data_IF_996445788675
#
_entry.id   IF_996445788675
#
_cell.length_a   1.000
_cell.length_b   1.000
_cell.length_c   1.000
_cell.angle_alpha   90.00
_cell.angle_beta   90.00
_cell.angle_gamma   90.00
#
_symmetry.space_group_name_H-M   'P 1'
#
loop_
_entity.id
_entity.type
_entity.pdbx_description
1 polymer ?
#
# COMPACT_ATOMS: atom_id res chain seq x y z
N UNK A 1 26.14 18.71 -17.05
CA UNK A 1 25.81 19.51 -18.39
C UNK A 1 25.28 20.45 -18.88
N UNK A 2 26.17 22.00 -18.84
CA UNK A 2 25.73 23.01 -18.70
C UNK A 2 24.67 23.71 -19.90
N UNK A 3 23.45 23.90 -19.70
CA UNK A 3 23.20 25.02 -21.13
C UNK A 3 22.29 26.13 -20.09
N UNK A 4 22.90 27.09 -19.75
CA UNK A 4 22.23 28.39 -19.77
C UNK A 4 21.95 28.83 -21.34
N UNK A 5 20.74 30.15 -21.29
CA UNK A 5 20.37 30.74 -22.52
C UNK A 5 20.50 32.33 -21.68
N UNK A 6 21.19 32.82 -22.99
CA UNK A 6 21.96 34.13 -22.64
C UNK A 6 20.49 34.94 -24.00
N UNK A 7 20.18 36.43 -23.66
CA UNK A 7 20.18 37.34 -24.92
C UNK A 7 19.04 38.17 -24.05
N UNK A 8 19.55 39.74 -24.21
CA UNK A 8 20.37 40.76 -24.77
C UNK A 8 19.15 42.21 -24.78
N UNK A 9 19.74 43.18 -23.94
CA UNK A 9 19.28 44.69 -24.44
C UNK A 9 19.88 45.31 -23.78
N UNK A 10 20.56 46.87 -24.07
CA UNK A 10 20.69 47.79 -24.21
C UNK A 10 20.57 48.44 -23.21
N UNK A 11 21.48 49.61 -22.20
CA UNK A 11 21.41 51.08 -22.03
C UNK A 11 20.29 51.90 -21.39
N UNK A 12 20.79 52.33 -20.62
CA UNK A 12 21.17 53.29 -20.65
C UNK A 12 21.92 54.31 -19.02
N UNK A 13 22.63 54.96 -18.92
CA UNK A 13 23.41 55.63 -17.71
C UNK A 13 22.84 56.89 -17.42
N UNK A 14 22.32 57.24 -16.52
CA UNK A 14 21.88 58.79 -16.15
C UNK A 14 22.22 59.10 -14.99
N UNK A 15 23.98 59.60 -14.28
CA UNK A 15 24.25 60.03 -13.21
C UNK A 15 23.36 61.38 -13.36
N UNK A 16 22.62 61.66 -11.82
CA UNK A 16 22.42 63.07 -11.48
C UNK A 16 23.08 62.81 -10.17
N UNK A 17 23.40 64.33 -10.29
CA UNK A 17 24.26 65.47 -9.39
C UNK A 17 23.84 65.88 -8.13
N UNK A 18 24.03 65.75 -6.87
CA UNK A 18 23.55 66.21 -5.98
C UNK A 18 23.78 68.27 -5.89
N UNK A 19 22.97 68.80 -5.17
CA UNK A 19 23.33 70.41 -5.56
C UNK A 19 23.31 70.71 -4.08
N UNK A 20 24.66 71.37 -3.44
CA UNK A 20 24.41 71.87 -2.15
C UNK A 20 23.69 73.06 -1.99
N UNK A 21 23.45 73.02 -0.44
CA UNK A 21 22.56 74.11 0.26
C UNK A 21 23.27 75.21 0.69
N UNK A 22 23.13 76.42 0.63
CA UNK A 22 23.61 77.47 1.44
C UNK A 22 23.12 78.49 1.10
N UNK A 23 22.57 79.24 2.51
CA UNK A 23 22.32 80.99 2.99
C UNK A 23 20.87 81.61 2.86
N UNK A 24 20.89 82.42 3.63
CA UNK A 24 19.92 82.92 4.29
C UNK A 24 18.00 83.58 4.31
N UNK A 25 18.72 83.79 5.34
CA UNK A 25 16.89 84.41 6.33
C UNK A 25 16.42 85.60 5.87
N UNK A 26 15.05 85.95 5.38
CA UNK A 26 14.74 86.75 6.50
C UNK A 26 13.32 87.27 5.80
N UNK A 27 11.68 87.74 6.90
CA UNK A 27 10.92 86.73 7.28
C UNK A 27 9.66 87.57 6.48
N UNK A 28 8.26 86.80 7.07
CA UNK A 28 7.07 87.16 7.53
C UNK A 28 6.22 86.75 5.82
N UNK A 29 5.44 85.87 6.09
CA UNK A 29 3.87 85.55 6.53
C UNK A 29 3.92 83.78 6.41
N UNK A 30 2.30 84.39 7.57
CA UNK A 30 1.01 83.57 7.91
C UNK A 30 0.94 83.34 7.00
N UNK A 31 0.37 82.03 5.91
CA UNK A 31 -0.84 81.60 5.33
C UNK A 31 -0.64 80.39 4.88
N UNK A 32 -1.19 79.54 4.86
CA UNK A 32 -1.17 78.16 4.48
C UNK A 32 -0.75 76.42 4.89
N UNK A 33 -1.01 76.33 6.00
CA UNK A 33 -0.71 74.80 6.45
C UNK A 33 -1.45 74.02 6.43
N UNK A 34 -2.66 74.69 5.53
CA UNK A 34 -3.82 73.32 5.57
C UNK A 34 -3.92 72.43 3.60
N UNK A 35 -2.95 72.98 3.08
CA UNK A 35 -2.52 72.41 1.80
C UNK A 35 -1.76 71.26 1.88
N UNK A 36 -0.82 71.12 2.22
CA UNK A 36 0.17 70.47 2.28
C UNK A 36 0.03 69.13 2.94
N UNK A 37 -0.68 69.37 4.03
CA UNK A 37 -1.27 68.22 5.05
C UNK A 37 -2.55 67.31 4.43
N UNK A 38 -2.81 67.78 3.18
CA UNK A 38 -3.90 66.90 2.75
C UNK A 38 -3.38 66.57 1.37
N UNK A 39 -2.27 67.11 0.45
CA UNK A 39 -1.91 66.36 -0.61
C UNK A 39 -1.04 65.12 -0.12
N UNK A 40 0.05 65.20 1.08
CA UNK A 40 0.45 63.96 1.64
C UNK A 40 -0.50 63.18 2.22
N UNK A 41 -1.31 62.97 2.64
CA UNK A 41 -2.44 62.25 3.12
C UNK A 41 -3.03 61.73 2.03
N UNK A 42 -3.60 62.65 0.84
CA UNK A 42 -4.06 61.64 -0.26
C UNK A 42 -2.67 60.90 -0.98
N UNK A 43 -1.74 61.00 -1.36
CA UNK A 43 -0.86 60.27 -1.63
C UNK A 43 -0.37 59.31 -0.96
N UNK A 44 -0.92 59.02 0.60
CA UNK A 44 -0.44 58.15 1.62
C UNK A 44 -1.80 57.05 1.64
N UNK A 45 -2.95 57.80 1.41
CA UNK A 45 -4.07 57.22 1.32
C UNK A 45 -4.25 56.22 0.18
N UNK A 46 -3.86 56.24 -1.00
CA UNK A 46 -3.51 55.74 -2.16
C UNK A 46 -2.60 54.60 -2.46
N UNK A 47 -1.62 54.81 -2.14
CA UNK A 47 -0.55 53.86 -1.24
C UNK A 47 -0.94 52.85 -0.52
N UNK A 48 -1.61 53.38 0.32
CA UNK A 48 -2.46 52.26 2.01
C UNK A 48 -2.78 51.38 1.47
N UNK A 49 -4.21 51.73 0.00
CA UNK A 49 -4.88 51.07 -0.93
C UNK A 49 -4.63 50.17 -1.51
N UNK A 50 -3.65 50.34 -1.94
CA UNK A 50 -2.99 49.08 -3.18
C UNK A 50 -2.27 48.08 -2.26
N UNK A 51 -1.27 48.54 -1.27
CA UNK A 51 -0.91 47.64 -0.43
C UNK A 51 -1.96 46.77 0.31
N UNK A 52 -2.91 46.81 0.50
CA UNK A 52 -4.24 46.23 0.88
C UNK A 52 -4.79 45.28 0.41
N UNK A 53 -5.23 45.97 -0.99
CA UNK A 53 -5.10 44.47 -2.00
C UNK A 53 -4.53 43.83 -2.58
N UNK A 54 -2.99 43.87 -2.77
CA UNK A 54 -1.87 43.19 -2.58
C UNK A 54 -1.99 41.92 -1.34
N UNK A 55 -2.07 42.30 -0.52
CA UNK A 55 -2.23 41.41 0.67
C UNK A 55 -3.87 40.40 0.42
N UNK A 56 -4.70 40.66 0.19
CA UNK A 56 -5.89 39.90 0.22
C UNK A 56 -5.48 39.02 -0.58
N UNK A 57 -4.94 39.48 -2.22
CA UNK A 57 -4.83 38.66 -3.08
C UNK A 57 -3.83 37.59 -2.79
N UNK A 58 -2.94 37.80 -2.06
CA UNK A 58 -1.36 36.99 -1.86
C UNK A 58 -1.91 35.61 -0.31
N UNK A 59 -2.97 36.46 -0.06
CA UNK A 59 -3.62 35.56 1.46
C UNK A 59 -4.57 34.85 0.57
N UNK A 60 -5.54 34.83 -0.44
CA UNK A 60 -6.51 33.86 -1.04
C UNK A 60 -5.18 33.27 -1.62
N UNK A 61 -4.23 33.63 -2.50
CA UNK A 61 -3.33 32.20 -3.04
C UNK A 61 -2.71 31.75 -2.16
N UNK A 62 -2.06 32.00 -1.35
CA UNK A 62 -1.55 31.01 -0.14
C UNK A 62 -2.81 30.05 0.22
N UNK A 63 -4.37 30.33 0.31
CA UNK A 63 -4.90 29.68 0.75
C UNK A 63 -5.09 28.54 0.09
N UNK A 64 -5.36 29.22 -1.88
CA UNK A 64 -5.77 27.90 -2.80
C UNK A 64 -4.49 26.64 -2.98
N UNK A 65 -3.00 27.29 -2.60
CA UNK A 65 -2.18 26.81 -2.59
C UNK A 65 -2.23 25.56 -1.43
N UNK A 66 -2.19 25.90 -0.22
CA UNK A 66 -2.22 25.07 1.12
C UNK A 66 -3.22 24.20 0.78
N UNK A 67 -4.77 24.02 0.09
CA UNK A 67 -5.43 22.85 -0.36
C UNK A 67 -4.80 22.39 -1.28
N UNK A 68 -4.20 22.26 -2.30
CA UNK A 68 -3.81 21.87 -3.17
C UNK A 68 -2.53 20.71 -2.98
N UNK A 69 -1.50 21.47 -1.58
CA UNK A 69 -0.47 20.67 -0.78
C UNK A 69 -1.05 19.59 0.38
N UNK A 70 -2.50 19.83 0.64
CA UNK A 70 -2.96 19.15 2.10
C UNK A 70 -3.68 17.86 0.68
N UNK A 71 -4.26 18.04 -0.56
CA UNK A 71 -4.83 17.03 -1.52
C UNK A 71 -3.41 15.95 -1.82
N UNK A 72 -2.12 17.23 -2.31
CA UNK A 72 -0.91 16.10 -2.64
C UNK A 72 -0.36 15.37 -1.58
N UNK A 73 -0.15 15.94 -0.23
CA UNK A 73 0.28 14.98 1.05
C UNK A 73 -0.75 13.47 1.12
N UNK A 74 -2.10 13.89 0.89
CA UNK A 74 -3.24 12.96 1.04
C UNK A 74 -3.17 12.10 -0.33
N UNK A 75 -2.88 12.19 -1.35
CA UNK A 75 -2.51 11.71 -1.97
C UNK A 75 -1.38 10.73 -2.48
N UNK A 76 -0.17 10.94 -1.97
CA UNK A 76 1.27 10.34 -1.58
C UNK A 76 1.17 9.43 -0.61
N UNK A 77 0.49 9.96 0.73
CA UNK A 77 -0.24 8.67 1.63
C UNK A 77 -1.44 7.58 0.81
N UNK A 78 -1.84 7.79 0.25
CA UNK A 78 -3.01 6.30 -0.42
C UNK A 78 -1.77 6.09 -1.31
N UNK A 79 -0.82 6.75 -2.45
CA UNK A 79 0.21 5.98 -3.14
C UNK A 79 0.73 4.97 -2.32
N UNK A 80 1.59 5.86 -0.99
CA UNK A 80 2.38 4.50 -0.52
C UNK A 80 1.82 3.21 0.11
N UNK A 81 0.55 2.94 0.27
CA UNK A 81 -0.30 1.86 0.73
C UNK A 81 -0.50 1.16 -0.36
N UNK A 82 -0.55 1.60 -1.28
CA UNK A 82 -0.76 1.12 -2.64
C UNK A 82 0.22 -0.05 -3.18
N UNK A 83 1.82 0.79 -2.89
CA UNK A 83 2.99 0.66 -3.34
C UNK A 83 3.41 -0.67 -2.12
N UNK A 84 2.81 -0.37 -0.80
CA UNK A 84 3.05 -1.57 0.20
C UNK A 84 2.42 -2.83 -0.20
N UNK A 85 1.24 -2.48 -0.45
CA UNK A 85 0.02 -3.82 -1.25
C UNK A 85 0.75 -4.47 -2.27
N UNK A 86 1.00 -3.99 -3.37
CA UNK A 86 1.80 -4.61 -4.27
C UNK A 86 2.99 -5.29 -4.07
N UNK A 87 4.05 -4.65 -3.17
CA UNK A 87 5.33 -5.07 -3.14
C UNK A 87 5.32 -6.44 -2.30
N UNK A 88 4.45 -6.55 -1.04
CA UNK A 88 4.29 -7.19 -0.48
C UNK A 88 4.07 -8.34 -1.24
N UNK A 89 2.81 -8.45 -1.95
CA UNK A 89 2.11 -9.04 -2.59
C UNK A 89 2.88 -9.95 -3.44
N UNK A 90 3.85 -9.11 -4.04
CA UNK A 90 4.86 -9.85 -5.37
C UNK A 90 5.92 -10.54 -4.62
N UNK A 91 6.33 -10.31 -3.39
CA UNK A 91 7.81 -10.98 -2.62
C UNK A 91 6.95 -12.16 -2.29
N UNK A 92 5.83 -12.23 -1.25
CA UNK A 92 5.12 -13.05 -0.97
C UNK A 92 4.51 -14.41 -1.74
N UNK A 93 4.41 -13.58 -3.10
CA UNK A 93 3.95 -14.75 -4.31
C UNK A 93 5.19 -15.45 -4.56
N UNK A 94 6.23 -14.55 -5.09
CA UNK A 94 7.21 -15.20 -5.44
C UNK A 94 7.95 -16.43 -4.40
N UNK A 95 8.48 -15.35 -3.06
CA UNK A 95 8.83 -16.47 -2.32
C UNK A 95 7.95 -18.04 -2.18
N UNK A 96 6.39 -17.82 -2.12
CA UNK A 96 5.52 -19.33 -2.17
C UNK A 96 5.83 -19.87 -3.17
N UNK A 97 6.30 -19.62 -4.18
CA UNK A 97 6.24 -20.08 -5.47
C UNK A 97 8.06 -20.83 -5.27
N UNK A 98 8.85 -20.22 -4.74
CA UNK A 98 10.34 -20.56 -4.55
C UNK A 98 9.72 -21.62 -3.69
N UNK A 99 9.28 -21.89 -2.74
CA UNK A 99 9.65 -22.95 -1.39
C UNK A 99 8.31 -23.97 -2.51
N UNK A 100 7.23 -24.10 -3.21
CA UNK A 100 7.03 -24.88 -3.81
C UNK A 100 7.57 -25.89 -4.38
N UNK A 101 8.26 -25.07 -5.55
CA UNK A 101 9.60 -25.61 -6.45
C UNK A 101 10.47 -26.62 -5.78
N UNK A 102 10.68 -25.69 -4.77
CA UNK A 102 11.91 -26.38 -3.69
C UNK A 102 11.33 -27.86 -2.98
N UNK A 103 10.47 -27.78 -2.34
CA UNK A 103 9.63 -29.14 -2.22
C UNK A 103 9.02 -30.36 -3.45
N UNK A 104 9.38 -30.10 -4.28
CA UNK A 104 8.81 -30.76 -5.58
C UNK A 104 10.08 -31.78 -5.62
N UNK A 105 9.52 -33.07 -5.64
CA UNK A 105 10.39 -34.36 -5.32
C UNK A 105 10.71 -34.59 -6.70
N UNK A 106 9.62 -34.37 -7.79
CA UNK A 106 9.88 -34.73 -9.21
C UNK A 106 9.44 -33.58 -10.02
N UNK A 107 9.98 -32.15 -9.50
CA UNK A 107 9.68 -30.75 -10.64
C UNK A 107 11.37 -31.34 -11.32
N UNK A 108 10.92 -30.24 -12.20
CA UNK A 108 12.04 -29.96 -13.48
C UNK A 108 13.10 -29.79 -13.02
N UNK A 109 14.55 -29.85 -12.89
CA UNK A 109 15.68 -29.71 -12.30
C UNK A 109 16.42 -29.50 -13.16
N UNK A 110 17.64 -29.20 -12.84
CA UNK A 110 18.94 -28.34 -14.28
C UNK A 110 18.65 -26.92 -14.38
N UNK A 111 19.18 -27.31 -15.73
CA UNK A 111 18.92 -25.15 -16.29
C UNK A 111 17.61 -24.60 -16.22
N UNK A 112 16.63 -25.91 -16.21
CA UNK A 112 15.13 -24.87 -16.26
C UNK A 112 14.62 -24.25 -14.85
N UNK A 113 15.67 -25.25 -13.50
CA UNK A 113 15.01 -24.65 -12.32
C UNK A 113 15.92 -23.51 -11.90
N UNK A 114 17.22 -23.76 -12.38
CA UNK A 114 18.07 -22.60 -11.84
C UNK A 114 17.42 -21.46 -12.84
N UNK A 115 17.16 -21.32 -13.80
CA UNK A 115 16.05 -20.22 -14.80
C UNK A 115 15.08 -19.88 -13.48
N UNK A 116 14.11 -20.60 -12.83
CA UNK A 116 13.28 -20.68 -12.32
C UNK A 116 13.50 -20.06 -11.09
N UNK A 117 14.32 -20.26 -10.37
CA UNK A 117 14.88 -19.39 -9.31
C UNK A 117 15.22 -18.08 -9.35
N UNK A 118 16.03 -17.58 -9.85
CA UNK A 118 16.69 -16.79 -10.82
C UNK A 118 15.47 -15.55 -10.90
N UNK A 119 14.24 -16.01 -11.75
CA UNK A 119 13.12 -15.87 -12.67
C UNK A 119 12.36 -15.06 -11.14
N UNK A 120 12.23 -15.68 -9.81
CA UNK A 120 11.60 -15.23 -8.91
C UNK A 120 12.49 -14.43 -7.87
N UNK A 121 13.63 -14.71 -7.62
CA UNK A 121 14.45 -13.95 -7.12
C UNK A 121 14.53 -12.67 -7.65
N UNK A 122 14.25 -11.99 -9.31
CA UNK A 122 13.69 -11.20 -9.57
C UNK A 122 12.53 -10.25 -8.88
N UNK A 123 12.04 -11.30 -8.82
CA UNK A 123 10.31 -10.42 -9.14
C UNK A 123 10.69 -10.30 -7.39
N UNK A 124 10.95 -11.13 -6.64
CA UNK A 124 11.29 -10.65 -5.40
C UNK A 124 12.13 -9.03 -4.65
N UNK A 125 13.15 -9.14 -6.06
CA UNK A 125 13.90 -7.50 -6.07
C UNK A 125 12.95 -6.25 -6.38
N UNK A 126 12.22 -6.43 -6.95
CA UNK A 126 11.19 -5.78 -7.47
C UNK A 126 10.47 -5.89 -6.49
N UNK A 127 9.39 -6.69 -5.70
CA UNK A 127 8.64 -6.50 -4.94
C UNK A 127 9.34 -5.77 -3.60
N UNK A 128 10.38 -5.71 -3.10
CA UNK A 128 11.25 -4.96 -2.62
C UNK A 128 11.56 -3.50 -2.74
N UNK A 129 11.97 -3.34 -3.86
CA UNK A 129 11.74 -2.05 -4.70
C UNK A 129 10.64 -1.14 -4.20
N UNK A 130 9.26 -1.90 -4.63
CA UNK A 130 8.06 -1.48 -4.04
C UNK A 130 7.98 -1.02 -2.90
N UNK A 131 8.21 -1.40 -2.19
CA UNK A 131 8.38 -1.80 -0.35
C UNK A 131 9.34 -0.68 -0.10
N UNK A 132 10.47 -0.39 -0.24
CA UNK A 132 11.41 1.17 -0.21
C UNK A 132 10.57 2.05 -0.98
N UNK A 133 10.26 2.19 -2.08
CA UNK A 133 9.33 3.31 -2.98
C UNK A 133 8.24 3.51 -1.44
N UNK A 134 7.13 2.78 -1.18
CA UNK A 134 6.62 2.93 -0.23
C UNK A 134 6.84 3.63 0.93
N UNK A 135 7.97 3.66 1.53
CA UNK A 135 8.59 4.10 2.67
C UNK A 135 8.81 5.70 2.18
N UNK A 136 9.39 5.81 1.28
CA UNK A 136 9.67 6.57 0.80
C UNK A 136 8.68 8.25 0.59
N UNK A 137 7.60 7.23 -0.07
CA UNK A 137 6.23 8.35 -0.38
C UNK A 137 6.16 8.71 0.92
N UNK A 138 5.69 7.63 2.03
CA UNK A 138 4.97 8.04 3.26
C UNK A 138 5.75 8.98 3.85
N UNK A 139 7.32 8.82 3.71
CA UNK A 139 8.46 10.08 4.27
C UNK A 139 8.04 11.11 4.05
N UNK A 140 7.87 11.39 2.41
CA UNK A 140 7.51 12.37 1.49
C UNK A 140 6.26 13.29 1.57
N UNK A 141 5.25 12.27 2.11
CA UNK A 141 3.63 12.74 2.41
C UNK A 141 4.17 13.46 3.67
N UNK A 142 4.61 12.91 5.54
CA UNK A 142 4.23 13.37 6.40
C UNK A 142 5.09 14.63 6.33
N UNK A 143 6.53 14.75 5.49
CA UNK A 143 7.17 16.09 5.32
C UNK A 143 5.96 17.42 5.05
N UNK A 144 5.38 16.95 3.61
CA UNK A 144 4.81 17.99 2.75
C UNK A 144 3.51 18.60 4.31
N UNK A 145 3.05 17.25 4.84
CA UNK A 145 1.51 17.73 5.58
C UNK A 145 2.78 18.27 6.70
N UNK A 146 3.55 18.24 7.27
CA UNK A 146 4.34 19.31 8.34
C UNK A 146 4.28 20.76 7.93
N UNK A 147 5.05 20.65 6.46
CA UNK A 147 5.24 22.07 5.83
C UNK A 147 3.54 22.61 5.81
N UNK A 148 2.64 22.13 5.38
CA UNK A 148 1.30 22.04 5.86
C UNK A 148 0.85 23.05 7.13
N UNK A 149 1.08 22.91 8.06
CA UNK A 149 0.69 22.67 9.37
C UNK A 149 1.29 23.83 10.07
N UNK A 150 2.61 23.77 9.27
CA UNK A 150 3.70 25.26 9.43
C UNK A 150 2.80 26.17 9.11
N UNK A 151 3.08 26.02 7.82
CA UNK A 151 2.46 27.33 6.63
C UNK A 151 1.23 28.11 6.88
N UNK A 152 -0.06 26.80 7.42
CA UNK A 152 -1.65 27.31 7.76
C UNK A 152 -1.48 27.95 9.01
N UNK A 153 -0.46 27.52 9.98
CA UNK A 153 -0.12 28.47 11.40
C UNK A 153 0.24 29.35 11.40
N UNK A 154 1.46 29.95 10.60
CA UNK A 154 1.58 31.51 10.32
C UNK A 154 0.77 32.11 9.74
N UNK A 155 0.03 31.62 8.73
CA UNK A 155 -0.96 32.42 7.85
C UNK A 155 -2.09 32.90 8.71
N UNK A 156 -2.32 31.93 9.84
CA UNK A 156 -3.60 32.25 10.48
C UNK A 156 -2.97 33.09 11.69
N UNK A 157 -2.04 33.34 12.22
CA UNK A 157 -1.42 34.17 13.16
C UNK A 157 -1.42 36.05 12.00
N UNK A 158 -0.48 35.56 11.47
CA UNK A 158 -0.65 36.91 10.43
C UNK A 158 -1.79 37.97 10.36
N UNK A 159 -2.75 36.92 10.07
CA UNK A 159 -4.31 37.10 9.77
C UNK A 159 -4.40 38.39 10.98
N UNK A 160 -4.53 37.45 11.73
CA UNK A 160 -4.85 37.80 13.39
C UNK A 160 -4.18 38.59 13.85
N UNK A 161 -2.86 38.95 13.13
CA UNK A 161 -2.10 40.19 13.79
C UNK A 161 -2.72 41.47 12.61
N UNK A 162 -2.86 41.30 11.83
CA UNK A 162 -3.44 42.57 10.80
C UNK A 162 -5.22 42.72 11.32
N UNK A 163 -5.92 42.04 11.46
CA UNK A 163 -7.29 42.33 12.14
C UNK A 163 -7.24 43.20 13.57
N UNK A 164 -6.26 42.42 14.36
CA UNK A 164 -5.55 43.11 15.90
C UNK A 164 -5.80 44.98 15.09
N UNK A 165 -4.56 44.68 14.40
CA UNK A 165 -4.47 46.36 14.14
C UNK A 165 -5.49 47.11 13.74
N UNK A 166 -5.18 46.41 12.61
CA UNK A 166 -7.13 47.27 11.90
C UNK A 166 -8.54 47.45 12.91
N UNK A 167 -8.73 47.11 13.96
CA UNK A 167 -9.30 47.11 15.34
C UNK A 167 -9.09 48.59 16.09
N UNK A 168 -7.36 48.39 17.06
CA UNK A 168 -6.94 49.32 17.30
C UNK A 168 -6.81 50.80 16.19
N UNK A 169 -6.95 50.83 14.66
CA UNK A 169 -7.17 51.93 14.37
C UNK A 169 -8.84 52.65 14.29
N UNK A 170 -9.90 51.69 14.16
CA UNK A 170 -11.18 51.97 13.79
C UNK A 170 -11.52 52.51 15.43
N UNK A 171 -11.01 51.56 16.93
CA UNK A 171 -11.01 52.66 17.90
C UNK A 171 -10.76 53.76 18.12
N UNK A 172 -9.43 54.15 17.81
CA UNK A 172 -8.87 55.29 18.22
C UNK A 172 -9.50 56.36 16.91
N UNK A 173 -10.02 56.04 15.80
CA UNK A 173 -10.58 56.45 15.02
C UNK A 173 -12.14 57.13 15.15
N UNK A 174 -12.49 56.04 16.16
CA UNK A 174 -14.03 56.31 16.71
C UNK A 174 -13.92 57.56 18.07
N UNK A 175 -12.82 57.63 18.54
CA UNK A 175 -12.71 58.24 19.68
C UNK A 175 -12.35 59.72 18.98
N UNK A 176 -11.37 59.61 17.75
CA UNK A 176 -11.43 61.04 17.26
C UNK A 176 -12.86 61.62 16.91
N UNK A 177 -13.69 60.81 16.00
CA UNK A 177 -15.11 61.17 16.00
C UNK A 177 -15.85 61.82 16.80
N UNK A 178 -15.72 61.16 17.88
CA UNK A 178 -16.33 61.45 19.48
C UNK A 178 -16.10 62.87 19.78
N UNK A 179 -14.59 63.08 20.06
CA UNK A 179 -14.16 64.47 20.26
C UNK A 179 -14.06 65.40 19.18
N UNK A 180 -14.38 65.43 17.89
CA UNK A 180 -14.61 66.67 16.56
C UNK A 180 -16.46 66.55 16.71
N UNK A 181 -17.31 65.55 17.30
CA UNK A 181 -18.67 65.92 17.66
C UNK A 181 -18.81 66.84 18.61
N UNK A 182 -18.00 66.14 19.57
CA UNK A 182 -18.45 66.91 21.09
C UNK A 182 -17.62 68.44 21.02
N UNK A 183 -16.56 68.84 20.34
CA UNK A 183 -16.10 70.46 19.97
C UNK A 183 -16.98 70.77 19.18
N UNK A 184 -17.52 70.56 17.62
CA UNK A 184 -18.86 70.67 16.91
C UNK A 184 -19.89 71.07 17.90
N UNK A 185 -20.26 70.21 18.76
CA UNK A 185 -21.99 70.84 19.28
C UNK A 185 -21.28 71.89 20.35
N UNK A 186 -20.67 71.89 21.56
CA UNK A 186 -19.89 72.71 21.93
C UNK A 186 -19.74 74.23 21.17
N UNK A 187 -19.32 74.43 20.68
CA UNK A 187 -19.30 75.41 19.31
C UNK A 187 -20.45 76.21 19.22
N UNK A 188 -21.28 75.01 18.71
CA UNK A 188 -22.63 75.61 18.06
C UNK A 188 -23.21 76.10 19.36
N UNK A 189 -22.98 75.61 20.89
CA UNK A 189 -23.46 75.97 21.66
C UNK A 189 -23.17 77.04 22.47
N UNK A 190 -21.80 77.59 22.33
CA UNK A 190 -20.95 78.93 22.22
C UNK A 190 -21.42 79.98 21.36
N UNK A 191 -21.96 79.89 20.13
CA UNK A 191 -22.49 80.01 18.96
C UNK A 191 -23.86 81.08 19.81
N UNK A 192 -24.56 79.89 20.39
CA UNK A 192 -25.83 80.10 20.55
C UNK A 192 -25.86 81.26 21.82
N UNK A 193 -25.06 80.84 23.29
CA UNK A 193 -24.94 82.18 23.63
C UNK A 193 -24.86 83.26 23.45
N UNK A 194 -23.56 83.54 22.35
CA UNK A 194 -23.11 85.00 22.51
C UNK A 194 -24.15 85.11 21.63
N UNK A 195 -25.05 84.98 20.47
CA UNK A 195 -26.37 85.49 20.06
C UNK A 195 -27.48 85.82 20.74
N UNK A 196 -27.29 85.20 22.19
CA UNK A 196 -28.55 85.14 23.38
C UNK A 196 -27.98 86.82 23.70
N UNK A 197 -26.86 86.54 24.00
CA UNK A 197 -26.08 87.71 24.82
C UNK A 197 -26.30 89.24 23.94
N UNK A 198 -26.02 88.93 22.73
CA UNK A 198 -26.27 90.17 21.78
C UNK A 198 -27.84 90.92 21.34
N UNK A 199 -28.69 89.63 21.97
CA UNK A 199 -29.81 90.36 21.91
C UNK A 199 -30.79 90.23 22.95
N UNK A 200 -29.55 90.98 24.16
CA UNK A 200 -30.17 91.78 24.78
C UNK A 200 -31.05 92.67 25.07
N UNK A 201 -32.30 92.97 25.99
CA UNK A 201 -33.44 94.24 25.41
C UNK A 201 -32.92 95.63 26.55
N UNK A 202 -31.85 95.25 26.75
CA UNK A 202 -31.27 96.30 27.67
C UNK A 202 -29.48 96.90 27.16
N UNK A 203 -29.02 96.27 26.16
CA UNK A 203 -27.73 96.98 25.16
C UNK A 203 -28.13 97.96 24.24
N UNK A 204 -26.81 98.96 24.03
CA UNK A 204 -27.56 99.89 22.99
C UNK A 204 -28.19 99.01 21.73
N UNK A 205 -29.59 99.53 21.12
CA UNK A 205 -29.67 98.99 20.24
C UNK A 205 -29.34 99.36 18.41
N UNK A 206 -28.93 98.67 17.97
CA UNK A 206 -28.43 98.65 16.74
C UNK A 206 -29.14 97.72 15.56
N UNK A 207 -30.04 98.11 14.85
CA UNK A 207 -31.38 97.70 14.17
C UNK A 207 -30.55 96.09 13.30
N UNK A 208 -31.32 95.03 13.81
CA UNK A 208 -32.69 94.73 12.82
C UNK A 208 -32.40 93.84 11.96
N UNK A 209 -32.72 92.62 12.52
CA UNK A 209 -33.87 91.76 11.24
C UNK A 209 -34.27 90.15 11.19
N UNK A 210 -35.47 89.95 11.74
CA UNK A 210 -36.34 88.85 11.90
C UNK A 210 -35.85 87.37 11.37
N UNK A 211 -36.15 86.34 11.57
CA UNK A 211 -36.71 84.98 12.14
C UNK A 211 -36.39 84.52 12.84
N UNK A 212 -36.95 83.48 14.01
CA UNK A 212 -37.24 82.15 14.38
C UNK A 212 -38.38 82.75 16.22
N UNK A 213 -38.97 81.43 16.10
CA UNK A 213 -40.35 81.13 16.79
C UNK A 213 -40.27 80.87 18.61
N UNK A 214 -41.05 81.57 18.66
CA UNK A 214 -41.15 81.88 20.55
C UNK A 214 -41.23 80.88 20.80
N UNK A 215 -40.69 80.19 22.44
CA UNK A 215 -41.20 79.56 23.00
C UNK A 215 -41.09 80.10 24.43
N UNK A 216 -42.44 80.78 25.05
CA UNK A 216 -42.96 81.85 25.89
C UNK A 216 -43.06 81.00 27.60
N UNK A 217 -41.91 80.94 28.18
CA UNK A 217 -41.86 80.62 29.70
C UNK A 217 -40.57 80.63 30.27
N UNK A 218 -39.94 81.90 30.12
CA UNK A 218 -38.54 82.06 30.50
C UNK A 218 -38.62 83.36 30.76
N UNK A 219 -38.46 83.30 32.17
CA UNK A 219 -38.04 84.37 32.99
C UNK A 219 -36.57 85.22 32.02
N UNK A 220 -36.54 86.86 31.68
CA UNK A 220 -35.21 87.49 31.35
C UNK A 220 -34.37 87.23 32.25
N UNK A 221 -33.30 86.43 31.51
CA UNK A 221 -31.94 86.43 32.00
C UNK A 221 -31.29 87.54 32.61
N UNK A 222 -30.61 88.05 33.71
CA UNK A 222 -29.84 89.27 33.90
C UNK A 222 -28.75 88.94 32.99
N UNK A 223 -28.33 90.58 32.70
CA UNK A 223 -27.42 90.55 32.09
C UNK A 223 -25.73 89.68 32.15
N UNK A 224 -26.00 89.66 34.12
CA UNK A 224 -24.51 88.94 34.27
C UNK A 224 -24.74 87.53 34.32
N UNK A 225 -26.03 87.15 34.29
CA UNK A 225 -26.10 85.84 34.09
C UNK A 225 -25.78 85.15 32.35
N UNK A 226 -26.22 86.07 31.58
CA UNK A 226 -25.79 85.81 30.27
C UNK A 226 -24.67 86.06 29.85
N UNK A 227 -23.91 86.61 30.32
CA UNK A 227 -22.31 86.96 30.71
C UNK A 227 -21.40 85.67 31.02
N UNK A 228 -22.10 85.41 32.41
CA UNK A 228 -21.60 83.92 32.84
C UNK A 228 -22.02 82.39 31.85
N UNK A 229 -22.93 82.94 31.36
CA UNK A 229 -23.18 81.51 30.48
C UNK A 229 -22.84 81.22 29.07
N UNK A 230 -22.36 82.39 28.70
CA UNK A 230 -21.61 82.57 27.51
C UNK A 230 -20.19 82.32 28.09
N UNK A 231 -19.57 82.39 28.91
CA UNK A 231 -18.16 82.25 29.77
C UNK A 231 -18.01 80.95 29.70
N UNK A 232 -18.76 80.27 30.43
CA UNK A 232 -19.46 78.88 30.39
C UNK A 232 -18.97 77.80 29.32
N UNK A 233 -19.50 78.62 28.09
CA UNK A 233 -19.85 77.69 26.78
C UNK A 233 -18.56 78.08 26.06
N UNK A 234 -17.77 79.00 26.84
CA UNK A 234 -16.32 79.67 25.84
C UNK A 234 -15.32 78.81 26.43
N UNK A 235 -15.52 78.14 27.28
CA UNK A 235 -14.55 77.34 28.56
C UNK A 235 -14.88 75.94 27.56
N UNK A 236 -16.15 75.40 27.99
CA UNK A 236 -16.68 74.60 27.57
C UNK A 236 -16.15 73.98 26.01
N UNK A 237 -16.33 75.31 24.83
CA UNK A 237 -15.51 74.93 23.45
C UNK A 237 -14.22 74.74 23.55
N UNK A 238 -13.67 75.58 24.51
CA UNK A 238 -12.15 75.43 24.07
C UNK A 238 -11.38 74.33 24.97
N UNK A 239 -11.64 73.48 25.91
CA UNK A 239 -11.88 72.49 26.25
C UNK A 239 -11.90 71.15 25.45
N UNK A 240 -13.07 71.34 24.69
CA UNK A 240 -13.68 70.47 23.74
C UNK A 240 -12.81 70.53 22.56
N UNK A 241 -12.08 71.60 22.11
CA UNK A 241 -11.07 72.54 21.18
C UNK A 241 -9.49 71.32 21.43
N UNK A 242 -9.32 71.97 22.81
CA UNK A 242 -8.01 71.00 22.83
C UNK A 242 -8.15 69.58 22.93
N UNK A 243 -8.76 69.09 24.09
CA UNK A 243 -9.46 67.77 23.60
C UNK A 243 -9.22 66.79 21.92
N UNK A 244 -10.07 67.99 21.33
CA UNK A 244 -9.90 66.97 19.56
C UNK A 244 -8.82 66.91 19.19
N UNK A 245 -7.94 68.35 19.34
CA UNK A 245 -6.35 68.37 18.81
C UNK A 245 -5.65 67.32 19.64
N UNK A 246 -5.77 67.50 20.84
CA UNK A 246 -4.89 66.20 21.23
C UNK A 246 -5.21 64.92 20.65
N UNK A 247 -6.33 64.26 20.41
CA UNK A 247 -6.70 63.13 19.39
C UNK A 247 -6.65 62.93 18.49
N UNK A 248 -6.86 64.54 17.65
CA UNK A 248 -6.12 64.49 16.12
C UNK A 248 -4.55 64.14 15.77
N UNK A 249 -3.92 64.45 16.61
CA UNK A 249 -2.46 64.28 16.78
C UNK A 249 -2.16 62.81 17.13
N UNK A 250 -2.83 62.20 18.85
CA UNK A 250 -2.57 60.78 18.55
C UNK A 250 -2.92 59.68 17.63
N UNK A 251 -4.03 60.01 16.77
CA UNK A 251 -4.86 59.25 15.98
C UNK A 251 -3.64 58.99 14.43
N UNK A 252 -3.17 60.46 14.23
CA UNK A 252 -2.08 60.85 12.94
C UNK A 252 -0.96 59.82 13.39
N UNK A 253 -0.16 60.10 14.55
CA UNK A 253 0.91 59.50 15.16
C UNK A 253 0.84 57.93 15.13
N UNK A 254 -0.26 57.24 15.46
CA UNK A 254 -0.86 55.68 14.89
C UNK A 254 -1.10 55.42 13.43
N UNK A 255 -1.14 56.28 12.66
CA UNK A 255 -1.93 56.09 11.62
C UNK A 255 -0.37 55.63 11.40
N UNK A 256 0.52 56.84 11.10
CA UNK A 256 1.55 56.84 11.10
C UNK A 256 2.18 55.50 10.94
N UNK A 257 2.51 55.11 12.11
CA UNK A 257 3.08 54.07 12.75
C UNK A 257 2.79 52.92 12.46
N UNK A 258 1.79 52.79 11.70
CA UNK A 258 0.56 51.54 11.50
C UNK A 258 0.96 51.63 9.97
N UNK A 259 0.82 52.50 9.36
CA UNK A 259 1.04 52.61 7.59
C UNK A 259 3.13 52.53 7.02
N UNK A 260 3.68 53.06 8.21
CA UNK A 260 4.94 53.45 7.90
C UNK A 260 5.83 52.10 8.46
N UNK A 261 5.09 51.35 9.36
CA UNK A 261 5.93 50.21 10.05
C UNK A 261 5.49 48.97 10.42
N UNK A 262 3.60 48.90 10.87
CA UNK A 262 3.76 47.62 11.18
C UNK A 262 3.18 46.89 10.12
N UNK A 263 2.14 47.51 9.37
CA UNK A 263 1.47 46.95 8.19
C UNK A 263 2.37 46.37 6.91
N UNK A 264 3.65 47.42 6.95
CA UNK A 264 4.87 46.71 5.55
C UNK A 264 5.23 45.13 6.40
N UNK A 265 5.68 45.39 7.80
CA UNK A 265 6.13 44.24 8.36
C UNK A 265 5.53 43.06 8.45
N UNK A 266 3.61 43.17 8.49
CA UNK A 266 3.15 42.07 8.32
C UNK A 266 2.75 42.01 7.06
N UNK A 267 2.79 42.81 5.81
CA UNK A 267 2.79 41.73 4.31
C UNK A 267 4.24 41.41 4.26
N UNK A 268 5.49 41.80 4.19
CA UNK A 268 6.48 41.10 3.83
C UNK A 268 6.59 40.14 5.13
N UNK A 269 6.20 39.41 6.10
CA UNK A 269 6.43 38.53 6.98
C UNK A 269 5.37 37.54 5.92
N UNK A 270 3.93 37.70 6.19
CA UNK A 270 3.26 36.86 4.84
C UNK A 270 4.08 36.51 3.85
N UNK A 271 4.34 37.46 2.70
CA UNK A 271 5.64 37.17 1.42
C UNK A 271 6.76 36.39 1.99
N UNK A 272 6.94 36.96 3.11
CA UNK A 272 8.25 35.69 3.32
C UNK A 272 7.93 33.95 3.39
N UNK A 273 6.54 33.84 3.88
CA UNK A 273 5.97 32.90 4.41
C UNK A 273 5.56 31.95 3.57
N UNK A 274 5.34 32.60 1.79
CA UNK A 274 4.79 32.20 0.50
C UNK A 274 6.01 32.18 0.04
N UNK A 275 7.10 32.79 0.04
CA UNK A 275 8.33 32.38 -0.84
C UNK A 275 9.09 30.88 -0.35
N UNK A 276 8.94 30.81 1.16
CA UNK A 276 9.26 29.37 1.94
C UNK A 276 8.15 28.45 1.81
N UNK A 277 7.06 28.58 1.50
CA UNK A 277 5.99 27.60 1.25
C UNK A 277 6.89 27.08 -0.56
N UNK A 278 6.68 28.06 -1.31
CA UNK A 278 6.63 27.84 -2.68
C UNK A 278 8.08 27.16 -3.26
N UNK A 279 8.97 27.41 -2.39
CA UNK A 279 10.86 26.84 -1.94
C UNK A 279 10.41 25.19 -1.93
N UNK A 280 9.39 25.02 -0.79
CA UNK A 280 9.74 23.61 -0.01
C UNK A 280 8.61 22.76 -0.91
N UNK A 281 7.77 23.49 -1.70
CA UNK A 281 6.76 22.89 -2.63
C UNK A 281 7.51 22.46 -3.68
N UNK A 282 8.52 23.17 -4.35
CA UNK A 282 8.95 22.88 -5.44
C UNK A 282 9.68 21.87 -5.23
N UNK A 283 10.77 21.83 -4.54
CA UNK A 283 11.48 21.11 -4.17
C UNK A 283 10.96 19.40 -3.47
N UNK A 284 10.10 18.97 -2.90
CA UNK A 284 9.55 17.95 -2.76
C UNK A 284 8.86 17.34 -4.33
N UNK A 285 8.10 18.41 -5.20
CA UNK A 285 7.59 18.00 -6.15
C UNK A 285 8.67 17.36 -7.05
N UNK A 286 10.05 17.96 -7.26
CA UNK A 286 11.19 17.48 -7.80
C UNK A 286 11.64 15.89 -7.24
N UNK A 287 11.48 16.09 -5.87
CA UNK A 287 12.08 15.02 -5.09
C UNK A 287 11.32 13.76 -5.55
N UNK A 288 9.57 14.15 -5.28
CA UNK A 288 8.64 12.93 -5.99
C UNK A 288 9.09 12.38 -7.63
N UNK A 289 9.56 13.26 -8.47
CA UNK A 289 9.70 13.29 -9.77
C UNK A 289 11.02 12.42 -9.78
N UNK A 290 12.08 12.95 -9.12
CA UNK A 290 13.31 12.08 -9.14
C UNK A 290 13.40 10.75 -8.61
N UNK A 291 12.61 10.34 -7.15
CA UNK A 291 12.24 8.91 -6.79
C UNK A 291 11.37 8.50 -7.83
N UNK A 292 10.19 8.69 -8.19
CA UNK A 292 9.59 7.79 -8.95
C UNK A 292 10.71 7.57 -11.02
N UNK A 293 11.17 8.33 -10.74
CA UNK A 293 12.40 8.11 -12.20
C UNK A 293 13.01 7.01 -11.63
N UNK A 294 13.63 6.80 -10.61
CA UNK A 294 15.00 6.09 -9.90
C UNK A 294 14.44 4.71 -9.92
N UNK A 295 13.06 4.59 -8.64
CA UNK A 295 12.76 3.24 -8.89
C UNK A 295 12.06 2.73 -10.31
N UNK A 296 11.72 3.18 -10.68
CA UNK A 296 11.11 2.77 -12.42
C UNK A 296 12.97 2.23 -13.06
N UNK A 297 13.42 3.22 -12.80
CA UNK A 297 14.95 2.66 -13.73
C UNK A 297 15.31 1.54 -12.69
N UNK A 298 15.49 1.32 -11.67
CA UNK A 298 15.81 0.22 -10.71
C UNK A 298 15.18 -0.81 -10.82
N UNK A 299 13.46 -0.94 -11.06
CA UNK A 299 13.06 -2.29 -11.96
C UNK A 299 13.59 -2.69 -13.63
N UNK A 300 14.06 -1.53 -14.03
CA UNK A 300 14.31 -1.84 -15.43
C UNK A 300 15.74 -2.72 -16.08
N UNK A 301 16.37 -2.12 -14.17
CA UNK A 301 17.69 -2.78 -14.02
C UNK A 301 17.81 -4.04 -13.74
N UNK A 302 16.76 -4.49 -12.68
CA UNK A 302 16.78 -5.94 -12.39
C UNK A 302 16.25 -6.69 -13.41
N UNK A 303 15.36 -6.08 -14.73
CA UNK A 303 14.24 -7.52 -15.44
C UNK A 303 15.89 -7.12 -16.76
N UNK A 304 16.45 -5.90 -17.06
CA UNK A 304 17.46 -6.18 -17.95
C UNK A 304 18.90 -5.25 -17.66
N UNK A 305 19.95 -6.00 -16.64
CA UNK A 305 21.57 -5.20 -16.40
C UNK A 305 21.98 -4.69 -17.59
N UNK A 306 22.62 -4.02 -17.81
CA UNK A 306 23.21 -3.10 -18.77
C UNK A 306 24.37 -3.26 -18.37
N UNK A 307 24.75 -3.20 -17.01
CA UNK A 307 26.13 -3.48 -16.49
C UNK A 307 26.12 -4.57 -16.00
N UNK A 308 27.40 -5.53 -15.80
CA UNK A 308 27.85 -7.05 -15.43
C UNK A 308 27.28 -7.86 -16.35
N UNK A 309 27.54 -9.93 -15.76
CA UNK A 309 27.54 -10.69 -16.47
C UNK A 309 26.52 -11.51 -16.40
N UNK A 310 25.50 -10.48 -15.67
CA UNK A 310 23.86 -11.34 -15.24
C UNK A 310 23.19 -10.61 -16.23
N UNK A 311 22.85 -12.20 -16.93
CA UNK A 311 21.42 -11.98 -18.08
C UNK A 311 20.03 -11.46 -18.21
N UNK A 312 19.65 -10.91 -18.38
CA UNK A 312 18.30 -10.32 -18.10
C UNK A 312 17.18 -11.32 -18.36
N UNK A 313 15.87 -10.97 -17.79
CA UNK A 313 15.23 -12.25 -17.89
C UNK A 313 15.05 -12.63 -19.19
N UNK A 314 14.29 -12.08 -20.44
CA UNK A 314 14.32 -12.73 -21.57
C UNK A 314 15.49 -13.62 -21.76
N UNK A 315 16.42 -13.49 -21.95
CA UNK A 315 18.04 -14.06 -22.14
C UNK A 315 18.04 -15.21 -20.95
N UNK A 316 17.06 -15.22 -19.90
CA UNK A 316 17.82 -16.04 -18.77
C UNK A 316 16.61 -17.18 -18.98
N UNK A 317 15.42 -16.76 -19.44
CA UNK A 317 14.47 -17.51 -19.69
C UNK A 317 15.04 -18.39 -21.60
N UNK A 318 15.67 -18.05 -22.09
CA UNK A 318 16.20 -18.32 -23.72
C UNK A 318 17.54 -18.85 -23.34
N UNK A 319 17.99 -19.06 -22.13
CA UNK A 319 19.07 -20.29 -21.89
C UNK A 319 18.51 -21.46 -21.04
N UNK A 320 17.04 -21.50 -21.00
CA UNK A 320 16.84 -23.06 -20.37
C UNK A 320 16.92 -23.90 -22.05
N UNK A 321 18.05 -25.02 -21.44
CA UNK A 321 18.40 -26.14 -22.14
C UNK A 321 17.76 -27.43 -22.01
N UNK A 322 16.66 -27.52 -22.68
CA UNK A 322 15.47 -28.79 -22.35
C UNK A 322 16.47 -29.99 -22.97
N UNK A 323 17.24 -30.08 -23.83
CA UNK A 323 17.70 -31.31 -24.23
C UNK A 323 18.97 -31.67 -23.30
N UNK A 324 19.27 -30.86 -22.41
CA UNK A 324 20.76 -30.82 -21.50
C UNK A 324 19.46 -31.74 -20.43
N UNK A 325 18.51 -31.28 -19.81
CA UNK A 325 18.02 -31.61 -19.02
C UNK A 325 17.35 -32.88 -18.86
N UNK A 326 16.55 -33.32 -20.34
CA UNK A 326 15.88 -33.97 -20.66
C UNK A 326 17.32 -35.81 -20.86
N UNK A 327 18.51 -35.16 -21.24
CA UNK A 327 19.47 -36.43 -20.98
C UNK A 327 19.78 -36.32 -19.52
N UNK A 328 20.34 -35.21 -18.60
CA UNK A 328 20.71 -35.19 -17.01
C UNK A 328 19.27 -35.97 -16.73
N UNK A 329 17.61 -35.72 -16.68
CA UNK A 329 17.03 -36.67 -16.48
C UNK A 329 17.32 -38.03 -16.55
N UNK A 330 17.17 -38.36 -17.44
CA UNK A 330 17.39 -39.95 -17.87
C UNK A 330 18.84 -40.62 -17.57
N UNK A 331 20.12 -39.80 -17.34
CA UNK A 331 20.69 -40.53 -17.03
C UNK A 331 20.74 -40.77 -15.08
N UNK A 332 20.00 -39.73 -14.86
CA UNK A 332 19.85 -40.11 -13.48
C UNK A 332 19.17 -41.57 -13.03
N UNK A 333 18.24 -41.87 -13.38
CA UNK A 333 18.02 -43.12 -13.45
C UNK A 333 18.30 -44.54 -14.46
N UNK A 334 19.06 -44.12 -15.77
CA UNK A 334 19.94 -45.23 -16.29
C UNK A 334 21.52 -45.25 -15.31
N UNK A 335 21.47 -44.83 -14.49
CA UNK A 335 22.66 -45.56 -12.75
C UNK A 335 21.72 -46.47 -12.15
N UNK A 336 21.01 -46.78 -12.19
CA UNK A 336 19.66 -47.74 -11.46
C UNK A 336 19.14 -48.78 -12.27
N UNK A 337 19.29 -48.62 -13.42
CA UNK A 337 18.60 -49.43 -14.67
C UNK A 337 19.50 -50.78 -15.17
N UNK A 338 18.91 -52.27 -14.64
CA UNK A 338 19.26 -52.94 -14.99
C UNK A 338 18.97 -53.81 -16.16
N UNK A 339 20.35 -53.74 -17.06
CA UNK A 339 20.02 -54.40 -18.66
C UNK A 339 18.77 -55.40 -18.29
N UNK A 340 18.09 -54.80 -19.62
CA UNK A 340 17.07 -56.20 -19.98
C UNK A 340 17.12 -56.38 -21.43
N UNK A 341 18.39 -57.58 -20.61
CA UNK A 341 18.49 -58.50 -21.99
C UNK A 341 18.08 -59.66 -22.08
N UNK A 342 17.27 -58.86 -23.13
CA UNK A 342 16.23 -60.14 -23.91
C UNK A 342 16.90 -61.03 -24.69
N UNK A 343 17.83 -62.22 -24.55
CA UNK A 343 18.30 -63.06 -24.62
C UNK A 343 17.37 -63.89 -25.64
N UNK A 344 17.49 -64.46 -26.72
CA UNK A 344 16.33 -65.52 -27.70
C UNK A 344 16.15 -66.58 -26.58
N UNK A 345 14.64 -66.98 -26.41
CA UNK A 345 14.52 -68.18 -25.19
C UNK A 345 15.14 -69.51 -25.98
N UNK A 346 16.02 -69.87 -25.25
CA UNK A 346 16.83 -70.99 -25.69
C UNK A 346 16.05 -72.37 -26.12
N UNK A 347 16.08 -72.81 -26.99
CA UNK A 347 15.39 -73.78 -28.17
C UNK A 347 15.73 -75.18 -26.82
N UNK A 348 15.19 -75.42 -26.27
CA UNK A 348 14.89 -76.78 -25.05
C UNK A 348 15.13 -78.20 -25.95
N UNK A 349 15.63 -78.67 -26.44
CA UNK A 349 14.92 -80.36 -27.55
C UNK A 349 14.20 -81.13 -25.90
N UNK A 350 12.74 -81.21 -26.83
CA UNK A 350 12.18 -82.57 -26.31
C UNK A 350 12.52 -83.57 -26.30
N UNK A 351 12.79 -84.26 -25.72
CA UNK A 351 12.97 -85.87 -26.48
C UNK A 351 11.29 -86.44 -26.44
N UNK A 352 10.74 -86.50 -27.70
CA UNK A 352 9.48 -86.75 -28.13
C UNK A 352 9.65 -88.97 -28.07
N UNK A 353 9.77 -89.18 -26.70
CA UNK A 353 9.30 -90.36 -26.44
C UNK A 353 9.63 -90.92 -25.13
N UNK A 354 8.83 -91.34 -24.47
CA UNK A 354 8.49 -92.62 -23.51
C UNK A 354 7.67 -92.36 -22.42
N UNK A 355 6.48 -92.21 -22.28
CA UNK A 355 5.82 -91.96 -21.78
C UNK A 355 4.29 -92.25 -22.09
N UNK A 356 4.19 -93.15 -23.19
CA UNK A 356 2.65 -93.89 -23.46
C UNK A 356 2.28 -94.76 -22.87
N UNK A 357 2.91 -95.46 -22.19
CA UNK A 357 2.54 -96.82 -21.46
C UNK A 357 2.85 -96.06 -19.36
N UNK A 358 1.92 -95.91 -18.91
CA UNK A 358 1.95 -95.93 -17.59
C UNK A 358 1.82 -97.26 -17.34
N UNK A 359 2.54 -97.63 -16.49
CA UNK A 359 2.27 -99.00 -16.01
C UNK A 359 1.45 -98.92 -14.15
N UNK A 360 1.82 -97.65 -13.76
CA UNK A 360 1.24 -97.91 -12.58
C UNK A 360 0.30 -96.57 -12.17
N UNK A 361 -0.98 -96.07 -12.90
CA UNK A 361 -1.78 -94.79 -12.83
C UNK A 361 -2.10 -94.71 -11.03
N UNK A 362 -2.26 -93.47 -10.57
CA UNK A 362 -2.53 -93.17 -9.64
C UNK A 362 -4.02 -92.38 -9.78
N UNK A 363 -4.52 -91.71 -10.69
CA UNK A 363 -5.33 -91.22 -10.84
C UNK A 363 -6.32 -92.16 -11.38
N UNK A 364 -7.65 -92.48 -11.02
CA UNK A 364 -8.66 -92.74 -11.97
C UNK A 364 -9.11 -94.13 -11.51
N UNK A 365 -8.18 -94.91 -10.19
CA UNK A 365 -7.84 -96.08 -10.71
C UNK A 365 -9.38 -96.10 -8.89
N UNK A 366 -9.66 -97.52 -8.53
CA UNK A 366 -10.62 -97.80 -7.65
C UNK A 366 -9.13 -97.50 -6.57
N UNK A 367 -10.14 -97.32 -5.03
CA UNK A 367 -9.23 -97.24 -3.87
C UNK A 367 -8.64 -98.44 -3.54
N UNK A 368 -9.90 -99.80 -3.42
CA UNK A 368 -9.52 -100.53 -3.09
C UNK A 368 -8.29 -101.40 -3.80
N UNK A 369 -8.91 -101.28 -5.14
CA UNK A 369 -7.38 -102.06 -6.05
C UNK A 369 -6.14 -101.28 -6.30
N UNK A 370 -6.19 -99.76 -4.96
CA UNK A 370 -4.50 -98.81 -5.53
C UNK A 370 -4.18 -99.48 -4.23
N UNK A 371 -4.83 -99.42 -2.86
CA UNK A 371 -4.27 -99.81 -1.76
C UNK A 371 -3.62 -101.11 -1.61
N UNK A 372 -4.44 -102.26 -2.41
CA UNK A 372 -4.29 -103.53 -2.43
C UNK A 372 -2.48 -103.77 -3.57
N UNK A 373 -2.62 -103.26 -3.99
CA UNK A 373 -1.63 -103.26 -5.28
C UNK A 373 -0.33 -102.42 -4.65
N UNK A 374 -0.29 -101.45 -3.83
CA UNK A 374 0.54 -100.88 -3.51
C UNK A 374 1.04 -101.33 -1.85
N UNK A 375 0.50 -101.90 -1.42
CA UNK A 375 0.79 -102.45 -0.01
C UNK A 375 0.47 -101.37 1.03
N UNK A 376 -0.52 -100.31 0.91
CA UNK A 376 -0.47 -99.30 1.98
C UNK A 376 -1.96 -99.23 2.22
N UNK A 377 -2.19 -99.16 4.16
CA UNK A 377 -3.79 -98.68 4.23
C UNK A 377 -4.27 -97.34 3.91
N UNK A 378 -3.11 -96.45 3.23
CA UNK A 378 -3.64 -94.90 2.67
C UNK A 378 -2.53 -94.55 1.28
N UNK A 379 -2.97 -93.90 0.42
CA UNK A 379 -2.53 -93.60 -0.84
C UNK A 379 -1.35 -92.55 -0.76
N UNK A 380 -0.16 -92.87 -0.76
CA UNK A 380 0.91 -91.79 -0.96
C UNK A 380 0.98 -90.47 -1.71
N UNK A 381 0.03 -90.54 -2.48
CA UNK A 381 -0.34 -89.37 -2.93
C UNK A 381 -1.40 -88.32 -2.02
N UNK A 382 -2.25 -89.14 -0.77
CA UNK A 382 -2.96 -88.45 -0.09
C UNK A 382 -2.02 -87.70 0.87
N UNK A 383 -1.46 -88.91 1.34
CA UNK A 383 -0.15 -88.71 2.71
C UNK A 383 0.74 -87.25 2.21
N UNK A 384 1.33 -87.57 1.18
CA UNK A 384 2.05 -86.35 0.90
C UNK A 384 2.02 -85.12 0.18
N UNK A 385 0.17 -84.90 0.16
CA UNK A 385 -0.22 -83.63 -0.41
C UNK A 385 -0.63 -83.07 0.82
N UNK A 386 -1.21 -84.36 1.74
CA UNK A 386 -1.86 -83.80 3.08
C UNK A 386 -0.83 -83.18 4.11
N UNK A 387 0.36 -83.39 4.24
CA UNK A 387 1.74 -83.30 4.60
C UNK A 387 2.02 -82.07 4.66
N UNK A 388 2.64 -81.45 3.13
CA UNK A 388 2.51 -80.41 2.30
C UNK A 388 1.76 -79.59 2.81
N UNK A 389 0.49 -79.64 2.45
CA UNK A 389 -0.62 -78.49 3.35
C UNK A 389 -0.38 -78.54 4.87
N UNK A 390 -0.87 -79.06 5.62
CA UNK A 390 -0.26 -79.00 6.64
C UNK A 390 1.16 -78.28 7.12
N UNK A 391 2.23 -78.46 6.39
CA UNK A 391 3.54 -77.98 6.59
C UNK A 391 3.50 -76.56 5.88
N UNK A 392 3.10 -76.19 4.74
CA UNK A 392 3.47 -75.24 4.04
C UNK A 392 2.05 -74.06 3.66
N UNK A 393 0.99 -74.96 3.93
CA UNK A 393 -0.79 -74.38 3.67
C UNK A 393 -1.25 -73.52 5.12
N UNK A 394 -0.69 -73.57 5.60
CA UNK A 394 -1.52 -73.51 7.25
C UNK A 394 -1.78 -71.64 6.91
N UNK A 395 -0.92 -70.82 6.74
CA UNK A 395 -1.12 -69.42 6.80
C UNK A 395 -1.80 -68.86 4.90
N UNK A 396 -2.26 -69.85 4.57
CA UNK A 396 -2.81 -69.70 3.54
C UNK A 396 -4.04 -69.71 2.92
N UNK A 397 -4.71 -68.28 3.04
CA UNK A 397 -6.45 -68.02 3.18
C UNK A 397 -6.83 -69.09 2.20
N UNK A 398 -7.46 -70.28 2.04
CA UNK A 398 -8.41 -70.29 1.38
C UNK A 398 -8.03 -71.38 -0.09
N UNK A 399 -6.96 -72.14 0.66
CA UNK A 399 -5.79 -73.27 0.11
C UNK A 399 -7.38 -74.27 -1.16
N UNK A 400 -8.16 -74.77 -0.22
CA UNK A 400 -8.59 -75.50 -1.03
C UNK A 400 -10.12 -74.71 -1.71
N UNK A 401 -10.16 -73.53 -1.64
CA UNK A 401 -11.21 -72.95 -2.52
C UNK A 401 -10.79 -72.29 -3.80
N UNK A 402 -9.34 -71.39 -3.37
CA UNK A 402 -8.33 -70.97 -4.59
C UNK A 402 -7.95 -72.22 -5.51
N UNK A 403 -8.30 -71.76 -6.77
CA UNK A 403 -7.55 -72.97 -7.95
C UNK A 403 -5.73 -72.66 -7.86
N UNK A 404 -5.24 -74.01 -7.89
CA UNK A 404 -3.65 -73.50 -8.14
C UNK A 404 -3.28 -72.73 -9.95
N UNK A 405 -2.24 -72.76 -9.84
CA UNK A 405 -1.42 -72.55 -11.06
C UNK A 405 -1.86 -73.59 -12.24
N UNK A 406 -2.78 -73.89 -13.16
CA UNK A 406 -3.41 -74.82 -14.09
C UNK A 406 -1.67 -75.84 -14.73
N UNK A 407 -0.69 -75.15 -15.00
CA UNK A 407 0.10 -76.06 -15.65
C UNK A 407 0.96 -76.50 -14.33
N UNK A 408 1.00 -76.25 -13.42
CA UNK A 408 2.28 -76.46 -12.18
C UNK A 408 1.35 -77.67 -11.92
N UNK A 409 -0.46 -77.58 -11.55
CA UNK A 409 -1.04 -78.73 -11.30
C UNK A 409 -0.92 -79.76 -12.05
N UNK A 410 -1.15 -79.34 -13.44
CA UNK A 410 -1.01 -80.69 -14.39
C UNK A 410 0.32 -81.14 -14.45
N UNK A 411 1.34 -80.58 -14.39
CA UNK A 411 2.75 -81.18 -14.29
C UNK A 411 2.79 -81.46 -12.95
N UNK A 412 2.80 -81.57 -11.58
CA UNK A 412 2.21 -82.09 -10.53
C UNK A 412 1.89 -83.67 -10.59
N UNK A 413 0.59 -83.15 -11.09
CA UNK A 413 -0.25 -84.67 -11.77
C UNK A 413 0.27 -85.86 -12.50
N UNK A 414 1.08 -85.41 -13.14
CA UNK A 414 1.60 -86.08 -14.35
C UNK A 414 2.97 -86.68 -13.68
N UNK A 415 3.86 -85.68 -12.64
CA UNK A 415 4.86 -86.61 -11.99
C UNK A 415 4.37 -87.73 -10.89
N UNK A 416 2.82 -87.25 -10.09
CA UNK A 416 2.13 -88.25 -9.09
C UNK A 416 2.00 -89.74 -10.11
N UNK A 417 1.42 -89.37 -11.90
CA UNK A 417 0.93 -90.75 -12.13
C UNK A 417 2.43 -91.32 -12.87
N UNK A 418 3.28 -90.51 -12.99
CA UNK A 418 4.33 -91.51 -13.29
C UNK A 418 5.47 -92.18 -12.65
N UNK A 419 5.36 -91.81 -11.05
CA UNK A 419 5.78 -92.03 -9.97
C UNK A 419 5.19 -91.67 -9.14
N UNK A 420 4.78 -91.83 -8.15
CA UNK A 420 4.32 -91.48 -6.75
C UNK A 420 5.25 -91.25 -5.59
N UNK A 421 6.37 -92.19 -5.51
CA UNK A 421 7.13 -92.64 -4.65
C UNK A 421 7.93 -91.71 -4.77
N UNK A 422 8.56 -90.74 -6.20
CA UNK A 422 10.01 -89.76 -6.61
C UNK A 422 8.95 -88.89 -6.49
N UNK A 423 7.93 -88.35 -6.24
CA UNK A 423 7.29 -87.14 -6.12
C UNK A 423 7.93 -86.87 -4.33
N UNK A 424 9.25 -85.29 -4.54
CA UNK A 424 8.92 -84.86 -3.07
C UNK A 424 8.52 -83.54 -3.12
N UNK A 425 7.51 -83.23 -2.29
CA UNK A 425 6.68 -82.04 -1.87
C UNK A 425 7.77 -80.92 -0.64
N UNK A 426 8.46 -81.87 0.02
CA UNK A 426 9.35 -80.82 1.19
C UNK A 426 10.41 -79.69 0.50
N UNK A 427 11.31 -80.65 -0.51
CA UNK A 427 12.61 -80.14 -0.75
C UNK A 427 12.44 -79.08 -2.35
N UNK A 428 11.44 -79.08 -3.13
CA UNK A 428 11.33 -78.78 -4.54
C UNK A 428 11.08 -77.54 -4.35
N UNK A 429 11.96 -76.58 -4.47
CA UNK A 429 12.14 -75.08 -5.28
C UNK A 429 11.05 -74.04 -4.66
N UNK A 430 11.49 -73.44 -4.50
CA UNK A 430 10.88 -71.52 -4.72
C UNK A 430 9.53 -71.44 -5.36
N UNK A 431 9.25 -72.58 -6.33
CA UNK A 431 7.91 -72.39 -7.56
C UNK A 431 7.01 -73.94 -7.22
N UNK A 432 6.51 -73.80 -5.93
CA UNK A 432 5.52 -74.73 -5.63
C UNK A 432 4.62 -74.52 -5.04
N UNK A 433 3.94 -73.97 -6.07
CA UNK A 433 2.62 -72.92 -5.24
C UNK A 433 1.52 -73.99 -4.69
N UNK A 434 1.71 -74.18 -3.11
CA UNK A 434 0.87 -74.76 -2.25
C UNK A 434 -0.79 -74.90 -2.74
N UNK A 435 -1.59 -74.02 -3.56
CA UNK A 435 -2.27 -73.99 -4.01
C UNK A 435 -2.76 -75.66 -5.18
N UNK A 436 -1.88 -75.35 -6.44
CA UNK A 436 -1.40 -75.99 -7.00
C UNK A 436 -1.45 -77.44 -6.42
N UNK A 437 -0.65 -77.94 -5.11
CA UNK A 437 -0.83 -79.03 -4.42
C UNK A 437 -2.15 -79.70 -3.95
N UNK A 438 -2.67 -78.63 -3.50
CA UNK A 438 -4.62 -79.05 -2.85
C UNK A 438 -5.26 -79.29 -4.10
N UNK A 439 -4.61 -78.49 -5.45
CA UNK A 439 -5.80 -78.98 -6.46
C UNK A 439 -5.50 -80.19 -7.39
N UNK A 440 -4.34 -80.60 -7.27
CA UNK A 440 -3.86 -82.24 -7.25
C UNK A 440 -4.66 -82.58 -6.23
N UNK A 441 -4.61 -82.97 -4.81
CA UNK A 441 -5.25 -83.53 -4.18
C UNK A 441 -6.82 -83.87 -4.40
N UNK A 442 -7.61 -82.67 -4.63
CA UNK A 442 -8.74 -82.89 -5.55
C UNK A 442 -8.56 -83.19 -6.37
N UNK A 443 -8.39 -83.75 -7.29
CA UNK A 443 -8.28 -83.88 -8.64
C UNK A 443 -8.10 -85.41 -8.28
N UNK A 444 -7.23 -86.15 -7.27
CA UNK A 444 -7.29 -87.49 -7.58
C UNK A 444 -9.00 -87.94 -6.25
N UNK A 445 -9.08 -87.26 -5.27
CA UNK A 445 -10.83 -87.46 -4.58
C UNK A 445 -11.48 -86.98 -5.90
N UNK A 446 -11.82 -86.44 -6.95
CA UNK A 446 -12.90 -86.17 -8.02
C UNK A 446 -12.79 -87.39 -8.97
N UNK A 447 -11.85 -88.20 -8.83
CA UNK A 447 -11.45 -88.85 -9.73
C UNK A 447 -11.79 -90.53 -9.85
N UNK A 448 -11.85 -90.48 -8.28
CA UNK A 448 -12.26 -91.86 -8.36
C UNK A 448 -13.39 -93.04 -8.55
N UNK A 449 -13.22 -93.87 -8.94
CA UNK A 449 -15.21 -94.46 -9.48
C UNK A 449 -15.49 -94.16 -9.06
N UNK A 450 -15.59 -94.37 -7.60
CA UNK A 450 -16.78 -94.96 -6.66
C UNK A 450 -15.62 -93.42 -5.75
N UNK A 451 -16.70 -92.38 -5.14
CA UNK A 451 -16.20 -91.41 -4.59
C UNK A 451 -16.12 -92.20 -3.00
N UNK A 452 -15.20 -91.47 -1.90
CA UNK A 452 -14.74 -91.48 -0.19
C UNK A 452 -16.40 -92.11 0.67
N UNK A 453 -17.29 -91.37 0.11
CA UNK A 453 -18.55 -91.46 0.48
C UNK A 453 -19.15 -92.22 -0.43
N UNK A 454 -18.75 -93.46 -0.45
CA UNK A 454 -19.17 -94.46 -1.44
C UNK A 454 -20.70 -94.73 -2.30
N UNK A 455 -21.26 -94.75 -2.64
CA UNK A 455 -22.34 -94.69 -3.75
C UNK A 455 -23.32 -95.80 -2.45
N UNK A 456 -23.00 -96.53 -2.23
CA UNK A 456 -23.47 -97.98 -1.47
C UNK A 456 -24.11 -97.41 0.42
N UNK A 457 -23.31 -96.45 0.60
CA UNK A 457 -23.01 -96.09 1.84
C UNK A 457 -23.92 -95.02 1.58
N UNK A 458 -24.06 -93.68 0.71
CA UNK A 458 -24.76 -92.33 0.64
C UNK A 458 -25.98 -92.49 1.31
N UNK A 459 -27.15 -93.16 1.23
CA UNK A 459 -28.47 -93.17 1.88
C UNK A 459 -27.79 -92.94 3.14
N UNK A 460 -27.43 -93.63 3.94
CA UNK A 460 -26.78 -94.14 5.39
C UNK A 460 -26.22 -92.58 5.92
N UNK A 461 -25.21 -92.36 5.07
CA UNK A 461 -24.61 -91.12 5.57
C UNK A 461 -25.99 -89.43 5.83
N UNK A 462 -26.51 -89.58 4.59
CA UNK A 462 -27.36 -88.56 4.32
C UNK A 462 -28.70 -88.98 5.70
N UNK A 463 -29.58 -89.92 6.03
CA UNK A 463 -29.22 -90.20 7.20
C UNK A 463 -29.26 -90.11 8.54
N UNK A 464 -27.48 -90.62 8.64
CA UNK A 464 -27.19 -89.76 9.49
C UNK A 464 -26.90 -88.09 9.72
N UNK A 465 -26.88 -87.36 8.57
CA UNK A 465 -26.55 -86.16 8.78
C UNK A 465 -28.00 -85.21 9.05
N UNK A 466 -29.19 -86.24 8.67
CA UNK A 466 -30.34 -85.51 8.75
C UNK A 466 -30.76 -85.68 9.99
N UNK A 467 -30.20 -84.91 11.21
CA UNK A 467 -30.22 -84.79 12.72
C UNK A 467 -31.06 -83.28 12.44
#
# INVERSE_FOLDING_TARGET
MFVQPQDAAHHHHHQHQVPSLDSQAHPDQDDGSGGETQSLSSTMMDFEHQDLKDADSDTRTLIHQLADLDDLASFLKKRSVMEAEYGANIVKGASALREAHRLSQEGKQGSYGDCWNKVLEMHERMGNNHLELSRDLQILSEELSIIYKETEKSRKQYKEAGSRQERILQEHDSDLEKAKVKYDTSTEEWERAILQKANDPTAPKRTLTKTMTMNIFRQPKSPGSLHKQEEEARIKAAAAHEQYKKQLAKVNDIRQYYFTTTLPSILKNVKDTIDEFDTALQYHLVRYGYMSEDYMMKDAMILNPIEGPELGLRELVMSVNKDGDLRAYVNSFSSSMIPCARTSAPYQEYTMAQSIINTRPVFGVDLAEQLVRDETDLPEIVVKCTQAIEQFGMDTMGIYRVSGIQSATNRLRAMFDKDCSAVDLENTDEYMDINSVASVLKSWFRELPDPLLTRELYPRFIEAAGM
#
